data_IF_295756614777
#
_entry.id   IF_295756614777
#
_cell.length_a   1.000
_cell.length_b   1.000
_cell.length_c   1.000
_cell.angle_alpha   90.00
_cell.angle_beta   90.00
_cell.angle_gamma   90.00
#
_symmetry.space_group_name_H-M   'P 1'
#
loop_
_entity.id
_entity.type
_entity.pdbx_description
1 polymer ?
#
# COMPACT_ATOMS: atom_id res chain seq x y z
N UNK A 1 -45.45 -77.67 14.64
CA UNK A 1 -44.88 -77.07 14.07
C UNK A 1 -45.72 -76.29 13.73
N UNK A 2 -45.04 -74.85 14.12
CA UNK A 2 -45.38 -73.43 14.33
C UNK A 2 -44.86 -72.67 13.22
N UNK A 3 -46.19 -72.38 12.02
CA UNK A 3 -45.37 -71.36 11.21
C UNK A 3 -45.26 -69.73 11.72
N UNK A 4 -43.96 -69.20 11.97
CA UNK A 4 -43.96 -68.06 11.71
C UNK A 4 -43.98 -67.16 11.04
N UNK A 5 -44.42 -65.98 11.69
CA UNK A 5 -45.61 -64.98 10.36
C UNK A 5 -44.22 -63.99 9.71
N UNK A 6 -44.03 -63.97 8.47
CA UNK A 6 -43.22 -62.96 7.38
C UNK A 6 -43.60 -61.90 8.17
N UNK A 7 -42.55 -60.90 8.11
CA UNK A 7 -43.12 -59.46 8.53
C UNK A 7 -43.23 -58.68 7.07
N UNK A 8 -43.99 -57.67 6.89
CA UNK A 8 -44.09 -57.32 5.75
C UNK A 8 -42.62 -56.09 5.42
N UNK A 9 -42.20 -56.34 3.92
CA UNK A 9 -41.19 -55.49 3.48
C UNK A 9 -41.50 -53.94 3.52
N UNK A 10 -40.59 -53.38 3.91
CA UNK A 10 -40.98 -51.59 4.38
C UNK A 10 -40.83 -51.15 2.73
N UNK A 11 -42.49 -50.51 2.70
CA UNK A 11 -42.83 -49.50 1.55
C UNK A 11 -41.21 -48.69 0.98
N UNK A 12 -40.54 -49.04 0.08
CA UNK A 12 -39.37 -48.12 -0.68
C UNK A 12 -39.35 -46.89 -0.41
N UNK A 13 -38.66 -46.15 0.46
CA UNK A 13 -37.94 -45.21 0.60
C UNK A 13 -37.76 -44.21 -0.55
N UNK A 14 -39.18 -43.79 -0.59
CA UNK A 14 -38.82 -42.99 -2.42
C UNK A 14 -37.79 -41.82 -2.12
N UNK A 15 -36.74 -42.09 -2.59
CA UNK A 15 -35.70 -41.13 -2.71
C UNK A 15 -35.55 -39.94 -3.22
N UNK A 16 -35.92 -38.67 -2.26
CA UNK A 16 -36.64 -37.55 -2.75
C UNK A 16 -35.76 -36.74 -3.30
N UNK A 17 -34.45 -37.32 -4.29
CA UNK A 17 -33.84 -36.50 -5.44
C UNK A 17 -34.35 -37.29 -6.56
N UNK A 18 -35.15 -38.35 -6.71
CA UNK A 18 -36.06 -38.81 -7.87
C UNK A 18 -37.07 -37.94 -8.25
N UNK A 19 -37.67 -37.17 -7.25
CA UNK A 19 -38.61 -35.70 -7.78
C UNK A 19 -38.21 -34.91 -8.42
N UNK A 20 -36.89 -34.67 -8.32
CA UNK A 20 -36.42 -33.61 -8.82
C UNK A 20 -35.17 -33.72 -10.12
N UNK A 21 -35.36 -35.02 -10.50
CA UNK A 21 -34.94 -35.80 -11.66
C UNK A 21 -35.92 -35.14 -13.25
N UNK A 22 -34.92 -35.16 -13.98
CA UNK A 22 -35.91 -34.09 -15.31
C UNK A 22 -36.59 -35.61 -16.22
N UNK A 23 -38.14 -35.53 -16.35
CA UNK A 23 -38.66 -36.83 -16.84
C UNK A 23 -38.71 -36.88 -18.20
N UNK A 24 -38.31 -35.70 -19.10
CA UNK A 24 -38.35 -35.49 -20.69
C UNK A 24 -37.00 -35.22 -20.73
N UNK A 25 -37.34 -35.47 -22.64
CA UNK A 25 -36.01 -35.14 -23.15
C UNK A 25 -35.56 -33.66 -23.18
N UNK A 26 -36.36 -33.39 -23.07
CA UNK A 26 -36.46 -31.18 -23.04
C UNK A 26 -35.70 -30.97 -22.13
N UNK A 27 -36.29 -31.45 -20.65
CA UNK A 27 -35.77 -31.55 -19.36
C UNK A 27 -34.56 -31.48 -18.97
N UNK A 28 -34.33 -32.62 -19.64
CA UNK A 28 -32.76 -32.97 -19.58
C UNK A 28 -31.77 -32.15 -20.44
N UNK A 29 -32.29 -31.72 -21.54
CA UNK A 29 -31.20 -30.37 -22.19
C UNK A 29 -31.15 -29.45 -21.57
N UNK A 30 -32.75 -28.72 -20.91
CA UNK A 30 -32.66 -27.59 -20.26
C UNK A 30 -31.77 -27.69 -18.73
N UNK A 31 -31.81 -29.29 -18.09
CA UNK A 31 -30.89 -29.19 -16.80
C UNK A 31 -29.05 -29.27 -17.05
N UNK A 32 -29.08 -30.33 -18.39
CA UNK A 32 -27.44 -30.12 -18.99
C UNK A 32 -27.03 -28.82 -19.03
N UNK A 33 -27.78 -27.86 -20.24
CA UNK A 33 -27.38 -26.83 -20.41
C UNK A 33 -26.83 -25.60 -19.20
N UNK A 34 -27.81 -25.63 -17.85
CA UNK A 34 -27.66 -25.43 -16.79
C UNK A 34 -26.11 -26.13 -16.14
N UNK A 35 -26.18 -27.48 -16.11
CA UNK A 35 -25.02 -27.66 -15.39
C UNK A 35 -23.74 -27.05 -15.95
N UNK A 36 -23.85 -27.23 -17.46
CA UNK A 36 -22.70 -26.93 -18.07
C UNK A 36 -21.87 -25.38 -17.86
N UNK A 37 -23.36 -24.33 -17.87
CA UNK A 37 -22.87 -23.55 -17.08
C UNK A 37 -22.45 -23.02 -15.96
N UNK A 38 -23.32 -23.41 -15.07
CA UNK A 38 -22.58 -23.51 -13.62
C UNK A 38 -21.23 -24.18 -13.47
N UNK A 39 -20.52 -25.29 -14.52
CA UNK A 39 -19.40 -25.93 -14.66
C UNK A 39 -18.54 -24.52 -14.71
N UNK A 40 -18.91 -24.08 -15.81
CA UNK A 40 -17.99 -22.96 -16.89
C UNK A 40 -18.27 -21.90 -15.64
N UNK A 41 -18.75 -21.78 -14.86
CA UNK A 41 -19.07 -20.23 -13.56
C UNK A 41 -17.67 -20.85 -13.08
N UNK A 42 -17.80 -22.56 -12.11
CA UNK A 42 -16.90 -22.71 -11.00
C UNK A 42 -15.81 -22.38 -11.89
N UNK A 43 -15.11 -22.86 -13.51
CA UNK A 43 -13.91 -23.00 -13.72
C UNK A 43 -13.46 -21.73 -13.73
N UNK A 44 -14.01 -20.71 -14.08
CA UNK A 44 -13.81 -19.48 -14.16
C UNK A 44 -13.00 -19.00 -12.69
N UNK A 45 -13.66 -19.59 -11.77
CA UNK A 45 -13.64 -18.89 -10.72
C UNK A 45 -12.72 -19.40 -10.16
N UNK A 46 -11.97 -20.59 -10.42
CA UNK A 46 -10.95 -21.32 -10.01
C UNK A 46 -9.59 -20.90 -10.99
N UNK A 47 -9.89 -20.88 -12.00
CA UNK A 47 -8.79 -20.02 -12.80
C UNK A 47 -8.49 -18.38 -12.74
N UNK A 48 -9.14 -17.87 -11.55
CA UNK A 48 -8.43 -16.60 -11.53
C UNK A 48 -7.81 -16.35 -10.71
N UNK A 49 -6.29 -16.00 -11.13
CA UNK A 49 -4.93 -15.18 -10.88
C UNK A 49 -4.75 -13.77 -11.02
N UNK A 50 -3.36 -13.40 -10.44
CA UNK A 50 -2.95 -12.52 -10.24
C UNK A 50 -3.27 -11.29 -11.76
N UNK A 51 -3.11 -12.08 -12.76
CA UNK A 51 -2.80 -11.97 -14.43
C UNK A 51 -4.99 -11.72 -14.74
N UNK A 52 -5.66 -12.30 -14.51
CA UNK A 52 -7.19 -12.14 -14.68
C UNK A 52 -7.75 -11.72 -13.79
N UNK A 53 -7.24 -11.24 -12.86
CA UNK A 53 -8.12 -10.65 -12.06
C UNK A 53 -7.71 -9.98 -11.01
N UNK A 54 -8.51 -9.29 -9.76
CA UNK A 54 -7.94 -8.30 -8.93
C UNK A 54 -6.87 -8.89 -8.03
N UNK A 55 -6.77 -10.30 -7.94
CA UNK A 55 -6.82 -10.81 -6.57
C UNK A 55 -5.21 -10.69 -7.05
N UNK A 56 -4.02 -10.33 -5.66
CA UNK A 56 -2.53 -10.01 -5.34
C UNK A 56 -2.02 -10.99 -6.03
N UNK A 57 -0.65 -10.62 -6.38
CA UNK A 57 0.04 -12.08 -6.61
C UNK A 57 0.21 -13.32 -5.52
N UNK A 58 0.40 -12.90 -4.82
CA UNK A 58 0.41 -13.81 -3.07
C UNK A 58 -0.70 -14.62 -2.92
N UNK A 59 -1.78 -14.53 -3.66
CA UNK A 59 -3.11 -15.29 -3.67
C UNK A 59 -3.12 -16.65 -4.75
N UNK A 60 -2.05 -16.48 -5.47
CA UNK A 60 -2.01 -17.30 -6.98
C UNK A 60 -1.26 -18.69 -6.00
N UNK A 61 -1.60 -19.82 -6.59
CA UNK A 61 -1.44 -21.40 -6.44
C UNK A 61 -0.05 -21.16 -6.17
N UNK A 62 0.81 -22.37 -5.28
CA UNK A 62 1.85 -23.07 -5.42
C UNK A 62 2.08 -23.38 -6.99
N UNK A 63 3.45 -22.72 -7.39
CA UNK A 63 3.73 -23.55 -8.79
C UNK A 63 3.55 -22.49 -9.45
N UNK A 64 2.67 -21.52 -9.51
CA UNK A 64 2.57 -20.13 -10.60
C UNK A 64 3.90 -19.00 -10.41
N UNK A 65 4.56 -18.89 -11.38
CA UNK A 65 5.75 -17.73 -11.62
C UNK A 65 5.04 -16.49 -11.34
N UNK A 66 5.57 -15.68 -10.50
CA UNK A 66 5.07 -14.60 -10.57
C UNK A 66 6.01 -13.74 -11.46
N UNK A 67 5.70 -12.06 -11.61
CA UNK A 67 5.92 -11.62 -13.15
C UNK A 67 7.79 -11.13 -12.98
N UNK A 68 8.33 -12.06 -11.56
CA UNK A 68 9.81 -11.50 -11.89
C UNK A 68 10.41 -12.60 -12.12
N UNK A 69 10.05 -13.71 -11.26
CA UNK A 69 10.35 -15.07 -12.31
C UNK A 69 10.19 -15.90 -13.54
N UNK A 70 9.35 -14.84 -13.72
CA UNK A 70 8.98 -15.13 -15.70
C UNK A 70 9.75 -14.28 -16.21
N UNK A 71 10.02 -13.24 -15.83
CA UNK A 71 11.45 -12.32 -16.09
C UNK A 71 12.32 -12.92 -15.64
N UNK A 72 13.22 -13.47 -15.07
CA UNK A 72 14.15 -14.12 -14.81
C UNK A 72 14.81 -14.60 -15.91
N UNK A 73 15.96 -13.72 -16.38
CA UNK A 73 16.76 -14.37 -17.24
C UNK A 73 17.51 -15.80 -17.28
N UNK A 74 18.11 -16.57 -17.93
CA UNK A 74 19.16 -17.84 -17.29
C UNK A 74 20.22 -17.10 -16.94
N UNK A 75 20.37 -16.22 -16.04
CA UNK A 75 21.58 -15.19 -15.56
C UNK A 75 21.60 -16.12 -14.06
N UNK A 76 22.49 -17.16 -13.59
CA UNK A 76 23.31 -17.27 -12.30
C UNK A 76 22.64 -16.59 -11.14
N UNK A 77 22.59 -16.51 -10.41
CA UNK A 77 22.08 -16.18 -8.96
C UNK A 77 23.61 -15.64 -8.50
N UNK A 78 23.99 -14.02 -8.35
CA UNK A 78 24.74 -13.48 -7.45
C UNK A 78 25.53 -12.14 -8.42
N UNK A 79 26.74 -11.93 -8.28
CA UNK A 79 27.67 -11.28 -8.70
C UNK A 79 27.67 -11.67 -10.51
N UNK A 80 27.89 -11.14 -11.51
CA UNK A 80 27.64 -11.42 -12.98
C UNK A 80 29.71 -11.31 -13.44
N UNK A 81 30.08 -11.56 -14.23
CA UNK A 81 31.70 -11.56 -14.67
C UNK A 81 31.42 -10.45 -15.11
N UNK A 82 32.14 -9.81 -14.57
CA UNK A 82 32.69 -8.00 -14.78
C UNK A 82 32.34 -7.51 -13.70
N UNK A 83 30.93 -7.52 -12.74
CA UNK A 83 30.77 -6.83 -11.68
C UNK A 83 31.77 -6.66 -10.86
N UNK A 84 32.14 -5.13 -10.48
CA UNK A 84 33.11 -4.75 -9.77
C UNK A 84 32.15 -4.64 -8.60
N UNK A 85 33.39 -5.08 -7.60
CA UNK A 85 32.70 -5.58 -6.35
C UNK A 85 32.77 -4.05 -5.20
N UNK A 86 31.71 -3.71 -4.67
CA UNK A 86 31.53 -2.57 -3.83
C UNK A 86 31.79 -2.73 -2.54
N UNK A 87 32.83 -2.53 -1.87
CA UNK A 87 33.49 -2.26 -0.62
C UNK A 87 32.73 -0.58 -0.17
N UNK A 88 32.44 -0.77 1.34
CA UNK A 88 32.32 0.32 1.74
C UNK A 88 33.92 1.08 1.73
N UNK A 89 33.71 2.64 1.76
CA UNK A 89 35.05 3.55 1.70
C UNK A 89 35.12 3.62 3.00
N UNK A 90 36.58 3.57 3.47
CA UNK A 90 36.93 3.63 4.49
C UNK A 90 36.84 5.61 5.10
N UNK A 91 36.02 5.41 6.63
CA UNK A 91 36.41 6.58 6.47
C UNK A 91 38.10 7.34 7.13
N UNK A 92 37.93 8.95 7.00
CA UNK A 92 38.92 9.21 6.87
C UNK A 92 39.44 9.65 8.87
N UNK A 93 40.59 9.52 8.95
CA UNK A 93 41.48 9.69 10.12
C UNK A 93 40.66 10.23 11.16
N UNK A 94 40.31 11.53 10.68
CA UNK A 94 39.34 12.44 11.75
C UNK A 94 37.82 12.35 11.84
N UNK A 95 37.30 10.84 10.92
CA UNK A 95 36.43 10.50 11.89
C UNK A 95 36.54 9.03 12.47
N UNK A 96 37.45 8.76 12.79
CA UNK A 96 37.28 7.73 13.25
C UNK A 96 37.49 7.93 14.74
N UNK A 97 36.99 7.36 15.84
CA UNK A 97 36.41 7.63 17.46
C UNK A 97 38.06 7.20 18.08
N UNK A 98 38.46 6.24 17.72
CA UNK A 98 40.01 5.60 17.79
C UNK A 98 40.80 4.62 17.28
N UNK A 99 41.96 5.25 16.80
CA UNK A 99 42.93 4.54 16.34
C UNK A 99 44.03 3.33 16.93
N UNK A 100 44.02 2.45 16.70
CA UNK A 100 44.75 1.40 17.53
C UNK A 100 45.87 0.71 16.83
N UNK A 101 47.14 1.02 16.78
CA UNK A 101 47.98 0.72 16.19
C UNK A 101 48.23 -1.09 16.81
N UNK A 102 48.56 -1.74 15.58
CA UNK A 102 48.82 -3.35 15.88
C UNK A 102 49.86 -3.48 15.33
N UNK A 103 50.96 -3.23 16.00
CA UNK A 103 52.53 -3.65 15.35
C UNK A 103 53.15 -5.35 15.85
N UNK A 104 53.33 -5.87 14.89
CA UNK A 104 54.15 -7.14 14.86
C UNK A 104 55.02 -7.12 16.06
N UNK A 105 54.83 -8.73 16.62
CA UNK A 105 56.44 -8.90 17.57
C UNK A 105 57.37 -8.00 17.46
N UNK A 106 58.59 -7.16 18.20
CA UNK A 106 59.30 -6.95 17.96
C UNK A 106 60.90 -7.64 17.77
N UNK A 107 60.05 -9.04 17.95
CA UNK A 107 61.36 -9.90 17.62
C UNK A 107 61.20 -11.01 17.06
N UNK A 108 62.13 -11.58 16.54
CA UNK A 108 61.55 -12.78 15.15
C UNK A 108 61.72 -13.94 16.07
N UNK A 109 61.33 -15.14 15.24
CA UNK A 109 61.44 -16.44 15.86
C UNK A 109 63.11 -16.65 15.96
N UNK A 110 63.78 -15.85 15.23
CA UNK A 110 65.54 -15.88 14.88
C UNK A 110 66.11 -15.21 15.87
N UNK A 111 65.26 -14.39 16.49
CA UNK A 111 65.94 -13.34 17.51
C UNK A 111 66.77 -11.96 16.89
N UNK A 112 66.39 -12.29 15.81
CA UNK A 112 66.57 -10.58 15.03
C UNK A 112 65.60 -9.17 15.00
N UNK A 113 65.64 -8.15 14.97
CA UNK A 113 64.76 -7.03 15.18
C UNK A 113 63.74 -7.00 13.92
N UNK A 114 62.70 -6.80 14.59
CA UNK A 114 61.31 -6.19 13.79
C UNK A 114 61.71 -4.72 13.08
N UNK A 115 61.83 -4.69 11.55
CA UNK A 115 61.45 -3.10 11.89
C UNK A 115 60.07 -2.90 10.99
N UNK A 116 59.28 -2.03 10.95
CA UNK A 116 58.34 -1.91 10.70
C UNK A 116 58.48 -1.36 9.20
N UNK A 117 57.84 -1.48 8.09
CA UNK A 117 57.76 -1.07 6.91
C UNK A 117 56.92 -0.82 5.84
N UNK A 118 56.96 0.60 5.23
CA UNK A 118 55.41 0.82 4.83
C UNK A 118 54.36 1.49 5.76
N UNK A 119 53.21 1.40 4.64
CA UNK A 119 52.27 2.12 5.19
C UNK A 119 51.18 1.19 5.86
N UNK A 120 50.88 1.19 7.54
CA UNK A 120 49.90 0.18 8.30
C UNK A 120 48.51 -0.05 6.71
N UNK A 121 48.38 -1.11 6.85
CA UNK A 121 46.34 -1.60 6.03
C UNK A 121 45.78 -1.67 7.47
N UNK A 122 45.18 -0.37 6.72
CA UNK A 122 43.75 -0.23 7.60
C UNK A 122 42.56 -1.26 7.66
N UNK A 123 42.22 -1.04 8.71
CA UNK A 123 41.08 -1.93 8.94
C UNK A 123 39.78 -1.47 9.99
N UNK A 124 38.86 -0.86 9.20
CA UNK A 124 37.64 -0.34 10.18
C UNK A 124 36.53 -1.23 10.71
N UNK A 125 36.35 -1.23 12.78
CA UNK A 125 35.34 -1.88 12.15
C UNK A 125 34.12 -0.98 13.50
N UNK A 126 33.21 -1.18 13.00
CA UNK A 126 31.81 -0.42 13.07
C UNK A 126 30.71 -0.72 14.74
N UNK A 127 30.93 -0.01 15.54
CA UNK A 127 30.06 -0.68 17.01
C UNK A 127 29.33 0.02 17.32
N UNK A 128 27.91 -0.50 17.80
CA UNK A 128 26.86 0.44 18.42
C UNK A 128 27.11 0.74 19.63
N UNK A 129 27.00 1.74 20.15
CA UNK A 129 27.59 2.02 21.60
C UNK A 129 26.48 1.70 22.41
N UNK A 130 26.35 1.00 23.92
CA UNK A 130 25.10 1.41 24.65
C UNK A 130 24.29 2.38 24.54
N UNK A 131 23.00 2.15 24.04
CA UNK A 131 22.01 3.26 23.91
C UNK A 131 21.57 3.95 25.45
N UNK A 132 21.79 4.68 26.06
CA UNK A 132 21.02 4.85 27.46
C UNK A 132 19.81 6.37 27.19
N UNK A 133 18.98 6.39 27.77
CA UNK A 133 17.76 7.30 27.17
C UNK A 133 18.00 8.29 28.69
N UNK A 134 17.95 9.77 27.95
CA UNK A 134 18.35 10.64 28.64
C UNK A 134 16.72 11.25 29.80
N UNK A 135 17.29 11.48 30.88
CA UNK A 135 15.77 11.60 31.71
C UNK A 135 16.06 12.75 32.55
N UNK A 136 15.06 13.97 32.15
CA UNK A 136 15.28 14.96 33.07
C UNK A 136 13.70 15.06 34.29
N UNK A 137 14.28 15.36 35.36
CA UNK A 137 13.39 15.19 36.55
C UNK A 137 13.05 16.84 36.68
N UNK A 138 11.54 16.91 36.50
CA UNK A 138 10.93 18.04 37.26
C UNK A 138 9.94 17.82 38.13
N UNK A 139 10.70 19.09 39.29
CA UNK A 139 10.07 19.11 40.63
C UNK A 139 9.44 20.02 40.83
N UNK A 140 7.56 19.42 40.62
CA UNK A 140 6.62 20.29 41.19
C UNK A 140 6.14 20.95 42.37
N UNK A 141 6.75 21.86 43.24
CA UNK A 141 6.70 22.10 44.75
C UNK A 141 4.86 22.88 44.90
N UNK A 142 4.23 22.73 45.51
CA UNK A 142 3.29 23.32 45.86
C UNK A 142 3.20 24.12 47.08
N UNK A 143 2.27 25.14 47.28
CA UNK A 143 3.06 26.15 48.74
C UNK A 143 1.28 26.77 48.90
N UNK A 144 1.78 27.39 50.00
CA UNK A 144 0.29 28.41 50.43
C UNK A 144 0.47 29.67 50.68
N UNK A 145 -0.10 30.66 50.06
CA UNK A 145 -0.12 32.36 50.40
C UNK A 145 -0.32 32.62 52.19
N UNK A 146 0.71 33.02 52.34
CA UNK A 146 1.03 33.60 53.64
C UNK A 146 -0.11 34.35 54.41
N UNK A 147 -0.74 35.93 53.48
CA UNK A 147 -1.13 36.53 52.79
C UNK A 147 -3.10 36.07 53.33
N UNK A 148 -3.33 35.03 52.32
CA UNK A 148 -4.58 34.99 52.06
C UNK A 148 -5.22 33.38 52.15
N UNK A 149 -4.18 32.82 52.54
CA UNK A 149 -4.33 31.34 52.80
C UNK A 149 -4.20 30.29 51.15
N UNK A 150 -4.43 31.16 49.78
CA UNK A 150 -4.64 30.83 48.83
C UNK A 150 -3.59 29.71 48.86
N UNK A 151 -4.00 28.11 47.75
CA UNK A 151 -2.92 27.31 47.13
C UNK A 151 -2.19 27.92 46.33
N UNK A 152 -1.27 27.13 46.38
CA UNK A 152 -0.71 27.57 44.48
C UNK A 152 0.45 26.02 44.53
N UNK A 153 0.14 25.84 42.66
CA UNK A 153 1.49 24.68 42.46
C UNK A 153 1.94 25.26 41.75
N UNK A 154 2.85 24.41 41.57
CA UNK A 154 4.37 24.98 40.38
C UNK A 154 3.92 24.09 38.95
N UNK A 155 3.83 24.61 37.71
CA UNK A 155 3.26 23.56 36.67
C UNK A 155 4.47 23.79 36.02
N UNK A 156 4.54 22.44 35.06
CA UNK A 156 5.56 22.55 33.82
C UNK A 156 5.66 23.63 33.30
N UNK A 157 7.12 23.61 32.61
CA UNK A 157 7.48 24.91 31.69
C UNK A 157 6.70 24.71 30.04
N UNK A 158 6.87 25.71 29.71
CA UNK A 158 6.00 25.51 28.25
C UNK A 158 7.13 24.40 27.20
N UNK A 159 6.22 23.63 26.22
CA UNK A 159 6.95 22.88 26.11
C UNK A 159 7.70 21.53 26.46
N UNK A 160 7.33 21.27 27.65
CA UNK A 160 7.37 19.72 29.05
C UNK A 160 5.97 19.00 28.15
N UNK A 161 6.60 17.63 27.83
CA UNK A 161 5.17 16.68 27.77
C UNK A 161 4.85 16.39 29.36
N UNK A 162 3.16 16.93 29.05
CA UNK A 162 2.75 16.11 30.33
C UNK A 162 2.89 14.46 31.32
N UNK A 163 3.30 13.65 30.00
CA UNK A 163 3.50 12.60 29.97
C UNK A 163 5.41 12.33 29.67
N UNK A 164 5.60 10.91 30.23
CA UNK A 164 6.60 10.53 30.65
C UNK A 164 7.33 10.31 29.28
N UNK A 165 6.94 10.24 28.18
CA UNK A 165 7.11 10.13 26.92
C UNK A 165 8.00 11.57 26.17
N UNK A 166 9.14 11.80 25.76
CA UNK A 166 9.56 13.37 25.26
C UNK A 166 9.27 13.01 23.81
N UNK A 167 9.26 14.17 23.17
CA UNK A 167 9.25 14.03 21.70
C UNK A 167 10.03 13.43 20.85
N UNK A 168 11.06 13.13 20.98
CA UNK A 168 12.53 12.07 20.49
C UNK A 168 11.59 10.41 20.40
N UNK A 169 11.40 10.16 21.75
CA UNK A 169 10.57 8.77 22.11
C UNK A 169 9.66 8.29 21.13
N UNK A 170 8.59 9.55 21.16
CA UNK A 170 7.38 9.75 20.66
C UNK A 170 7.29 9.40 19.21
N UNK A 171 8.35 10.42 18.71
CA UNK A 171 8.46 10.45 17.08
C UNK A 171 9.44 8.73 16.84
N UNK A 172 10.18 8.29 17.47
CA UNK A 172 10.66 6.83 17.14
C UNK A 172 9.43 5.69 17.64
N UNK A 173 8.36 5.72 18.30
CA UNK A 173 7.57 5.28 18.40
C UNK A 173 6.63 5.38 17.04
N UNK A 174 6.19 6.61 16.69
CA UNK A 174 5.25 6.67 15.50
C UNK A 174 6.29 5.97 14.33
N UNK A 175 7.86 6.29 14.02
CA UNK A 175 8.56 5.92 12.95
C UNK A 175 8.77 4.34 12.48
N UNK A 176 8.87 3.39 14.25
CA UNK A 176 8.90 2.28 14.57
C UNK A 176 7.23 1.65 14.19
N UNK A 177 6.38 2.20 14.27
CA UNK A 177 4.58 1.78 13.89
C UNK A 177 4.17 1.87 12.74
N UNK A 178 5.12 3.27 11.98
CA UNK A 178 4.71 3.05 10.17
C UNK A 178 5.56 2.21 9.58
N UNK A 179 6.81 2.97 9.04
CA UNK A 179 8.00 2.45 8.24
C UNK A 179 8.56 1.10 8.36
N UNK A 180 8.60 0.75 10.15
CA UNK A 180 9.59 -0.58 10.11
C UNK A 180 7.77 -1.91 10.71
N UNK A 181 6.44 -0.94 10.89
CA UNK A 181 5.30 -2.03 10.73
C UNK A 181 5.64 -2.77 12.04
N UNK A 182 6.36 -2.52 13.31
CA UNK A 182 6.48 -2.74 14.33
C UNK A 182 5.12 -2.83 14.83
N UNK A 183 4.59 -4.29 15.40
CA UNK A 183 3.55 -4.60 17.02
C UNK A 183 3.71 -3.31 18.43
N UNK A 184 2.69 -2.74 18.80
CA UNK A 184 3.15 -2.29 19.83
C UNK A 184 3.69 -3.20 21.08
N UNK A 185 3.44 -4.35 21.02
CA UNK A 185 4.80 -5.32 22.11
C UNK A 185 6.17 -5.05 21.66
N UNK A 186 5.96 -5.04 19.73
CA UNK A 186 7.66 -5.15 19.20
C UNK A 186 8.28 -3.82 19.27
N UNK A 187 7.95 -2.80 19.83
CA UNK A 187 8.17 -1.83 19.93
C UNK A 187 8.50 -1.71 21.94
N UNK A 188 7.56 -1.92 22.14
CA UNK A 188 7.74 -1.90 23.69
C UNK A 188 9.08 -2.47 24.01
N UNK A 189 9.56 -3.71 23.30
CA UNK A 189 10.68 -4.51 24.03
C UNK A 189 11.94 -3.80 23.00
N UNK A 190 11.50 -3.37 21.81
CA UNK A 190 13.05 -2.99 21.65
C UNK A 190 13.32 -1.30 22.80
N UNK A 191 12.56 -0.80 23.17
CA UNK A 191 12.83 0.17 23.76
C UNK A 191 13.36 -0.29 24.86
N UNK A 192 13.17 -1.56 25.39
CA UNK A 192 13.40 -1.68 26.72
C UNK A 192 14.54 -2.59 26.73
N UNK A 193 14.65 -3.46 25.33
CA UNK A 193 16.34 -3.82 25.39
C UNK A 193 17.30 -3.61 25.35
N UNK A 194 16.72 -2.27 24.31
CA UNK A 194 18.35 -1.16 23.73
C UNK A 194 18.58 -0.05 24.44
N UNK A 195 17.03 0.75 25.37
CA UNK A 195 17.36 1.70 25.74
C UNK A 195 16.37 2.00 26.92
N UNK A 196 16.79 0.79 27.69
CA UNK A 196 16.15 0.59 29.34
C UNK A 196 14.73 1.68 29.55
N UNK A 197 14.17 1.46 28.48
CA UNK A 197 13.04 2.40 28.75
C UNK A 197 11.76 1.70 28.67
N UNK A 198 11.40 0.58 29.86
CA UNK A 198 10.13 0.12 30.35
C UNK A 198 8.49 0.87 30.18
N UNK A 199 8.58 0.66 29.36
CA UNK A 199 7.02 1.04 29.27
C UNK A 199 5.98 -0.31 29.25
N UNK A 200 4.71 0.17 29.33
CA UNK A 200 3.50 -0.65 29.68
C UNK A 200 3.15 -0.76 27.31
N UNK A 201 2.49 -1.26 27.46
CA UNK A 201 1.93 -2.20 25.72
C UNK A 201 0.98 -0.91 25.91
N UNK A 202 -0.28 -0.48 26.69
CA UNK A 202 -0.99 0.97 27.28
C UNK A 202 -0.34 2.09 26.83
N UNK A 203 0.50 2.42 27.02
CA UNK A 203 1.95 3.57 27.11
C UNK A 203 1.99 3.90 25.43
N UNK A 204 2.26 2.74 24.95
CA UNK A 204 2.62 2.59 23.66
C UNK A 204 1.67 3.24 22.62
N UNK A 205 0.41 2.47 22.95
CA UNK A 205 -0.91 2.83 22.23
C UNK A 205 -1.78 4.12 22.15
N UNK A 206 -0.82 4.92 23.68
CA UNK A 206 -1.15 5.99 24.01
C UNK A 206 -0.48 6.98 23.19
N UNK A 207 1.00 6.67 22.99
CA UNK A 207 2.49 7.57 22.31
C UNK A 207 1.82 7.25 20.68
N UNK A 208 1.14 6.00 20.43
CA UNK A 208 0.20 6.42 18.94
C UNK A 208 -0.52 7.50 19.02
N UNK A 209 -1.21 7.35 19.72
CA UNK A 209 -2.44 8.21 19.71
C UNK A 209 -2.12 10.07 19.90
N UNK A 210 -1.12 9.83 20.76
CA UNK A 210 -0.35 11.59 20.75
C UNK A 210 0.46 12.08 19.56
N UNK A 211 1.03 11.11 18.69
CA UNK A 211 1.78 10.87 17.39
C UNK A 211 0.52 11.33 16.33
N UNK A 212 -0.40 10.72 16.45
CA UNK A 212 -1.94 10.94 15.33
C UNK A 212 -2.67 12.41 15.54
N UNK A 213 -2.64 12.50 16.66
CA UNK A 213 -2.95 13.94 16.70
C UNK A 213 -1.72 15.39 16.22
N UNK A 214 -0.50 15.01 16.49
CA UNK A 214 0.06 15.97 16.01
C UNK A 214 0.42 15.76 14.71
N UNK A 215 -0.17 14.80 13.96
CA UNK A 215 -0.14 14.48 12.07
C UNK A 215 -1.44 15.09 11.96
N UNK A 216 -2.66 15.67 12.72
CA UNK A 216 -3.59 15.99 12.24
C UNK A 216 -3.57 17.25 11.32
N UNK A 217 -3.45 18.45 11.67
CA UNK A 217 -3.04 19.27 10.77
C UNK A 217 -2.33 19.26 9.32
N UNK A 218 -1.03 18.62 9.45
CA UNK A 218 -0.55 18.40 7.88
C UNK A 218 -0.78 17.61 7.43
N UNK A 219 -1.78 16.35 8.04
CA UNK A 219 -2.41 15.55 7.08
C UNK A 219 -3.48 16.63 6.48
N UNK A 220 -4.44 17.20 7.15
CA UNK A 220 -5.53 17.89 6.52
C UNK A 220 -5.50 18.81 5.67
N UNK A 221 -4.48 19.22 5.87
CA UNK A 221 -3.57 20.31 5.11
C UNK A 221 -3.38 19.61 3.46
N UNK A 222 -2.33 18.25 3.67
CA UNK A 222 -2.18 17.44 2.79
C UNK A 222 -3.15 17.32 1.60
N UNK A 223 -4.14 16.63 2.46
CA UNK A 223 -5.67 16.25 1.81
C UNK A 223 -6.34 17.45 1.19
N UNK A 224 -6.57 19.03 1.44
CA UNK A 224 -6.99 20.21 0.88
C UNK A 224 -6.32 20.37 -0.13
N UNK A 225 -4.66 20.18 -0.24
CA UNK A 225 -4.00 20.35 -1.52
C UNK A 225 -4.34 19.35 -2.58
N UNK A 226 -4.57 17.89 -2.93
CA UNK A 226 -4.79 16.92 -3.88
C UNK A 226 -5.80 17.10 -4.06
N UNK A 227 -7.13 17.99 -3.49
CA UNK A 227 -8.75 18.14 -4.22
C UNK A 227 -7.79 19.64 -5.14
N UNK A 228 -7.17 20.19 -5.20
CA UNK A 228 -7.02 20.78 -6.20
C UNK A 228 -5.83 20.79 -7.48
N UNK A 229 -5.46 19.89 -7.22
CA UNK A 229 -4.11 19.27 -8.18
C UNK A 229 -5.06 19.15 -9.89
N UNK A 230 -3.75 18.53 -10.77
CA UNK A 230 -4.74 18.37 -12.23
C UNK A 230 -5.01 16.61 -12.21
N UNK A 231 -4.59 16.40 -11.39
CA UNK A 231 -4.48 14.69 -11.36
C UNK A 231 -4.25 13.99 -9.98
N UNK A 232 -5.12 13.02 -9.81
CA UNK A 232 -5.24 12.05 -8.38
C UNK A 232 -5.05 10.90 -9.24
N UNK A 233 -4.85 10.10 -7.93
CA UNK A 233 -4.86 8.42 -8.31
C UNK A 233 -5.36 8.05 -7.11
N UNK A 234 -6.59 7.53 -6.66
CA UNK A 234 -7.63 6.96 -6.29
C UNK A 234 -7.27 5.01 -5.96
N UNK A 235 -7.19 4.72 -4.99
CA UNK A 235 -7.71 3.46 -4.97
C UNK A 235 -8.00 3.26 -3.21
N UNK A 236 -8.32 1.52 -3.23
CA UNK A 236 -8.73 1.16 -1.63
C UNK A 236 -8.62 -0.41 -1.60
N UNK A 237 -8.65 0.08 -0.29
CA UNK A 237 -7.98 -2.01 0.35
C UNK A 237 -8.90 -2.26 1.39
N UNK A 238 -9.57 -3.84 1.94
CA UNK A 238 -10.16 -3.82 3.08
C UNK A 238 -8.83 -3.89 3.84
N UNK A 239 -9.68 -3.26 5.29
CA UNK A 239 -8.66 -3.07 6.62
C UNK A 239 -9.50 -3.19 7.98
N UNK A 240 -9.38 -4.99 8.28
CA UNK A 240 -10.53 -4.51 9.43
C UNK A 240 -10.29 -3.75 10.65
N UNK A 241 -11.26 -3.35 11.53
CA UNK A 241 -11.08 -3.39 13.03
C UNK A 241 -12.05 -4.59 13.79
N UNK A 242 -10.97 -4.75 14.45
CA UNK A 242 -11.65 -5.87 15.12
C UNK A 242 -12.70 -6.96 14.79
N UNK A 243 -12.58 -7.31 13.53
CA UNK A 243 -12.97 -8.18 12.91
C UNK A 243 -14.39 -7.23 12.02
N UNK A 244 -14.82 -6.21 12.06
CA UNK A 244 -15.72 -5.17 11.26
C UNK A 244 -15.15 -4.68 10.44
N UNK A 245 -15.19 -4.97 8.95
CA UNK A 245 -14.97 -4.24 7.97
C UNK A 245 -15.03 -3.08 7.66
N UNK A 246 -13.45 -2.82 7.47
CA UNK A 246 -13.32 -1.03 7.25
C UNK A 246 -12.38 -0.92 5.92
N UNK A 247 -12.23 -0.02 5.37
CA UNK A 247 -11.26 0.16 4.40
C UNK A 247 -10.83 1.21 4.47
N UNK A 248 -9.67 1.27 4.05
CA UNK A 248 -8.62 2.09 3.34
C UNK A 248 -8.32 2.82 2.13
N UNK A 249 -8.49 4.38 2.15
CA UNK A 249 -8.69 4.96 0.65
C UNK A 249 -7.28 5.71 1.04
N UNK A 250 -6.79 5.81 -0.40
CA UNK A 250 -5.54 6.28 -0.56
C UNK A 250 -6.24 7.30 -1.75
N UNK A 251 -5.52 8.33 -1.90
CA UNK A 251 -5.68 9.62 -2.48
C UNK A 251 -4.51 9.91 -2.68
N UNK A 252 -3.59 9.95 -3.56
CA UNK A 252 -1.94 10.41 -4.20
C UNK A 252 -1.89 10.98 -5.48
N UNK A 253 -0.78 11.84 -5.35
CA UNK A 253 -0.23 12.51 -6.44
C UNK A 253 1.49 12.53 -6.50
N UNK A 254 2.11 12.61 -7.25
CA UNK A 254 3.28 12.28 -7.23
C UNK A 254 4.50 12.38 -6.21
N UNK A 255 4.14 13.80 -5.43
CA UNK A 255 4.96 14.29 -4.33
C UNK A 255 4.11 14.03 -2.72
N UNK A 256 2.97 13.86 -2.96
CA UNK A 256 1.46 13.68 -2.03
C UNK A 256 0.87 12.57 -1.89
N UNK A 257 0.73 12.15 -0.41
CA UNK A 257 -0.05 10.77 -0.47
C UNK A 257 -1.01 10.79 1.24
N UNK A 258 -1.97 10.78 0.50
CA UNK A 258 -3.29 10.99 1.55
C UNK A 258 -4.07 9.28 2.04
N UNK A 259 -4.26 8.70 3.30
CA UNK A 259 -4.76 7.84 3.51
C UNK A 259 -5.81 8.16 4.17
N UNK A 260 -7.58 7.49 4.72
CA UNK A 260 -8.22 7.43 5.63
C UNK A 260 -8.78 6.12 5.50
N UNK A 261 -9.53 6.00 7.03
CA UNK A 261 -10.39 4.66 7.06
C UNK A 261 -11.77 5.10 6.69
N UNK A 262 -12.43 3.99 6.54
CA UNK A 262 -13.62 4.16 6.38
C UNK A 262 -14.72 3.34 6.76
N UNK A 263 -15.53 2.67 7.31
CA UNK A 263 -16.46 1.71 7.54
C UNK A 263 -17.16 0.93 5.84
N UNK A 264 -16.87 1.87 5.01
CA UNK A 264 -17.33 1.44 3.94
C UNK A 264 -16.89 1.93 2.66
N UNK A 265 -17.08 0.99 1.37
CA UNK A 265 -16.63 1.41 -0.03
C UNK A 265 -17.42 2.41 -0.80
N UNK A 266 -18.91 2.71 -0.07
CA UNK A 266 -19.95 3.66 -0.75
C UNK A 266 -19.01 4.78 -1.74
N UNK A 267 -20.68 5.68 -2.33
CA UNK A 267 -20.02 6.85 -2.56
C UNK A 267 -19.91 7.83 -2.02
N UNK A 268 -20.14 7.93 -1.02
CA UNK A 268 -20.57 9.21 0.26
C UNK A 268 -18.83 9.16 0.63
N UNK A 269 -18.52 7.80 0.76
CA UNK A 269 -16.81 7.97 0.97
C UNK A 269 -15.74 8.91 0.43
N UNK A 270 -16.07 8.63 -0.96
CA UNK A 270 -14.87 9.01 -1.80
C UNK A 270 -15.61 10.74 -2.01
N UNK A 271 -17.14 10.70 -1.71
CA UNK A 271 -17.16 12.94 -1.66
C UNK A 271 -16.53 13.11 -0.50
N UNK A 272 -16.75 12.30 0.47
CA UNK A 272 -16.12 12.94 2.04
C UNK A 272 -14.60 13.23 2.39
N UNK A 273 -14.01 11.99 1.27
CA UNK A 273 -12.72 12.01 1.17
C UNK A 273 -12.01 13.14 0.31
N UNK A 274 -12.24 13.45 -0.83
CA UNK A 274 -11.61 14.20 -1.65
C UNK A 274 -12.59 15.11 -2.09
N UNK A 275 -14.09 15.63 -1.45
CA UNK A 275 -15.22 16.62 -1.26
C UNK A 275 -15.50 16.43 -2.82
N UNK A 276 -16.88 17.40 -2.48
CA UNK A 276 -17.49 17.45 -3.64
C UNK A 276 -17.06 18.46 -5.07
N UNK A 277 -16.25 19.19 -4.40
CA UNK A 277 -15.65 20.49 -5.15
C UNK A 277 -13.95 19.89 -5.98
N UNK A 278 -13.88 18.34 -5.51
CA UNK A 278 -12.48 18.17 -6.07
C UNK A 278 -12.52 18.40 -7.69
N UNK A 279 -11.57 19.50 -8.21
CA UNK A 279 -11.22 19.79 -9.12
C UNK A 279 -10.38 18.57 -10.14
N UNK A 280 -9.76 17.88 -9.36
CA UNK A 280 -8.48 16.77 -10.06
C UNK A 280 -9.08 15.97 -11.04
N UNK A 281 -8.71 15.41 -12.11
CA UNK A 281 -8.96 14.50 -12.67
C UNK A 281 -8.56 12.52 -11.99
N UNK A 282 -9.31 12.27 -11.57
CA UNK A 282 -9.56 10.91 -10.80
C UNK A 282 -9.31 9.32 -11.59
N UNK A 283 -8.18 9.43 -11.41
CA UNK A 283 -7.73 7.98 -11.87
C UNK A 283 -7.80 6.88 -10.93
N UNK A 284 -8.60 5.68 -11.56
CA UNK A 284 -8.94 5.05 -10.20
C UNK A 284 -8.89 3.51 -11.38
N UNK A 285 -9.67 2.68 -10.75
CA UNK A 285 -10.23 1.03 -11.09
C UNK A 285 -11.42 2.00 -11.84
N UNK A 286 -12.21 0.30 -12.18
CA UNK A 286 -13.67 0.58 -12.58
C UNK A 286 -14.76 -0.08 -11.64
N UNK A 287 -14.50 0.22 -10.49
CA UNK A 287 -15.25 0.05 -9.47
C UNK A 287 -16.48 0.99 -9.42
N UNK A 288 -17.62 0.59 -9.13
CA UNK A 288 -19.19 1.14 -9.32
C UNK A 288 -19.16 2.47 -8.08
N UNK A 289 -18.27 2.23 -6.91
CA UNK A 289 -18.04 3.49 -6.34
C UNK A 289 -17.65 4.84 -7.15
N UNK A 290 -16.79 5.11 -7.85
CA UNK A 290 -16.44 5.89 -8.77
C UNK A 290 -17.04 6.42 -10.17
N UNK A 291 -18.99 5.81 -10.07
CA UNK A 291 -19.36 5.94 -11.95
C UNK A 291 -20.28 7.61 -11.13
N UNK A 292 -20.28 8.31 -10.10
CA UNK A 292 -20.87 9.61 -10.42
C UNK A 292 -19.66 10.30 -10.77
N UNK A 293 -18.48 10.44 -11.09
CA UNK A 293 -17.31 11.09 -11.23
C UNK A 293 -17.81 11.09 -12.84
N UNK A 294 -17.75 12.18 -13.73
CA UNK A 294 -17.86 12.30 -14.80
C UNK A 294 -16.90 11.94 -15.58
N UNK A 295 -16.83 10.87 -16.84
CA UNK A 295 -15.88 10.27 -17.34
C UNK A 295 -15.11 10.97 -18.19
N UNK A 296 -15.25 12.55 -18.65
CA UNK A 296 -14.50 13.45 -18.73
C UNK A 296 -13.09 13.78 -17.85
N UNK A 297 -13.87 13.76 -16.57
CA UNK A 297 -12.89 14.31 -15.38
C UNK A 297 -12.52 12.58 -14.71
N UNK A 298 -12.30 11.89 -15.26
CA UNK A 298 -11.41 10.83 -14.82
C UNK A 298 -10.84 10.24 -15.88
N UNK A 299 -9.82 9.09 -15.24
CA UNK A 299 -8.84 8.30 -16.35
C UNK A 299 -9.30 6.80 -15.19
N UNK A 300 -9.41 5.81 -16.31
CA UNK A 300 -9.94 4.18 -16.00
C UNK A 300 -8.26 3.41 -15.99
N UNK A 301 -8.22 3.00 -15.38
CA UNK A 301 -6.70 1.82 -14.92
C UNK A 301 -6.59 1.00 -16.19
N UNK A 302 -5.81 1.23 -17.30
CA UNK A 302 -5.37 0.11 -18.26
C UNK A 302 -5.18 -1.02 -17.43
N UNK A 303 -4.41 -1.07 -16.40
CA UNK A 303 -3.52 -2.26 -15.94
C UNK A 303 -4.90 -3.33 -15.57
N UNK A 304 -6.18 -2.42 -14.83
CA UNK A 304 -7.22 -3.63 -14.53
C UNK A 304 -8.15 -3.46 -15.91
N UNK A 305 -8.41 -3.35 -16.65
CA UNK A 305 -8.94 -3.40 -17.87
C UNK A 305 -8.32 -4.71 -18.90
N UNK A 306 -6.84 -4.39 -18.84
CA UNK A 306 -5.72 -5.36 -19.71
C UNK A 306 -6.73 -7.02 -18.65
N UNK A 307 -6.11 -6.96 -17.10
CA UNK A 307 -7.36 -8.34 -16.59
C UNK A 307 -8.23 -8.65 -16.69
N UNK A 308 -8.95 -7.59 -17.19
CA UNK A 308 -10.91 -8.65 -17.34
C UNK A 308 -10.35 -8.92 -18.81
N UNK A 309 -9.75 -7.65 -19.77
CA UNK A 309 -9.85 -8.31 -21.12
C UNK A 309 -9.37 -9.75 -21.25
N UNK A 310 -8.06 -10.27 -20.28
CA UNK A 310 -7.33 -11.60 -20.67
C UNK A 310 -8.29 -12.28 -19.94
N UNK A 311 -9.21 -12.37 -18.75
CA UNK A 311 -10.29 -12.93 -18.50
C UNK A 311 -11.15 -13.15 -19.42
N UNK A 312 -11.52 -12.36 -20.25
CA UNK A 312 -12.72 -12.37 -21.22
C UNK A 312 -11.72 -13.64 -22.89
N UNK A 313 -10.50 -13.03 -22.59
CA UNK A 313 -9.41 -13.37 -23.83
C UNK A 313 -9.53 -15.41 -23.72
N UNK A 314 -9.69 -15.29 -22.28
CA UNK A 314 -9.73 -17.20 -21.67
C UNK A 314 -11.12 -18.08 -22.08
N UNK A 315 -11.99 -17.21 -22.40
CA UNK A 315 -13.39 -18.07 -22.46
C UNK A 315 -13.49 -18.59 -23.99
N UNK A 316 -14.35 -19.13 -24.50
CA UNK A 316 -14.42 -20.03 -25.50
C UNK A 316 -15.15 -19.15 -26.64
N UNK A 317 -15.25 -19.01 -27.92
CA UNK A 317 -15.83 -19.13 -28.75
C UNK A 317 -15.28 -18.01 -29.21
N UNK A 318 -16.68 -16.76 -29.63
CA UNK A 318 -16.79 -15.48 -30.19
C UNK A 318 -16.29 -14.46 -28.80
N UNK A 319 -16.46 -14.92 -27.89
CA UNK A 319 -16.08 -13.62 -26.82
C UNK A 319 -14.67 -13.92 -26.32
N UNK A 320 -14.08 -15.11 -26.38
CA UNK A 320 -12.43 -15.06 -26.26
C UNK A 320 -11.67 -14.64 -27.21
N UNK A 321 -12.34 -14.68 -28.50
CA UNK A 321 -11.69 -13.93 -29.89
C UNK A 321 -11.53 -12.48 -29.44
N UNK A 322 -12.94 -12.11 -29.08
CA UNK A 322 -12.89 -10.75 -29.07
C UNK A 322 -12.36 -10.31 -27.53
N UNK A 323 -11.68 -10.85 -26.31
CA UNK A 323 -11.24 -10.51 -25.51
C UNK A 323 -9.79 -10.64 -25.94
N UNK A 324 -8.90 -11.69 -26.20
CA UNK A 324 -7.19 -11.64 -26.86
C UNK A 324 -7.49 -10.52 -28.18
N UNK A 325 -8.24 -10.37 -28.91
CA UNK A 325 -8.06 -8.58 -29.81
C UNK A 325 -8.08 -7.71 -28.70
N UNK A 326 -9.02 -7.44 -27.88
CA UNK A 326 -8.53 -6.40 -27.17
C UNK A 326 -7.29 -6.16 -26.34
N UNK A 327 -7.51 -7.04 -25.95
CA UNK A 327 -5.95 -7.27 -24.87
C UNK A 327 -4.55 -6.98 -26.20
N UNK A 328 -4.34 -7.09 -26.78
CA UNK A 328 -3.77 -6.99 -28.14
C UNK A 328 -3.86 -5.92 -28.44
N UNK A 329 -4.48 -5.36 -28.69
CA UNK A 329 -4.51 -3.71 -28.82
C UNK A 329 -4.44 -2.84 -27.17
N UNK A 330 -4.75 -3.53 -26.59
CA UNK A 330 -4.26 -2.37 -25.15
C UNK A 330 -2.78 -2.61 -25.08
N UNK A 331 -1.80 -3.72 -25.30
CA UNK A 331 -0.26 -3.85 -25.58
C UNK A 331 0.06 -3.33 -26.52
N UNK A 332 -0.47 -2.80 -27.78
CA UNK A 332 -0.15 -2.27 -29.06
C UNK A 332 -0.02 -0.52 -27.85
N UNK A 333 -1.55 0.25 -27.53
CA UNK A 333 -1.64 1.22 -26.93
C UNK A 333 0.13 1.78 -26.28
N UNK A 334 -0.17 0.53 -24.94
CA UNK A 334 1.26 0.86 -23.78
C UNK A 334 3.13 0.95 -24.64
N UNK A 335 2.69 0.23 -26.02
CA UNK A 335 3.62 0.02 -26.76
C UNK A 335 4.12 1.23 -27.84
N UNK A 336 2.79 1.73 -28.02
CA UNK A 336 3.11 2.86 -28.76
C UNK A 336 3.31 4.29 -27.55
N UNK A 337 3.19 3.97 -27.07
CA UNK A 337 2.87 5.09 -25.89
C UNK A 337 4.23 5.28 -25.45
N UNK A 338 4.69 4.17 -25.06
CA UNK A 338 6.23 4.44 -24.23
C UNK A 338 7.32 5.04 -25.74
N UNK A 339 7.46 4.65 -26.48
CA UNK A 339 7.33 5.02 -27.45
C UNK A 339 7.11 6.65 -28.17
N UNK A 340 6.50 7.50 -27.25
CA UNK A 340 6.07 8.52 -28.03
C UNK A 340 5.33 8.41 -29.17
N UNK A 341 4.70 7.37 -29.61
CA UNK A 341 3.89 7.44 -30.88
C UNK A 341 2.58 7.19 -30.63
N UNK A 342 1.85 7.24 -29.43
CA UNK A 342 0.54 7.61 -29.28
C UNK A 342 0.00 8.75 -29.27
N UNK A 343 -0.15 9.45 -31.13
CA UNK A 343 -0.56 10.87 -30.98
C UNK A 343 -1.40 10.89 -32.77
N UNK A 344 -1.62 11.60 -33.00
CA UNK A 344 -2.58 11.97 -34.19
C UNK A 344 -3.31 10.83 -35.02
N UNK A 345 -2.74 10.47 -36.51
CA UNK A 345 -3.81 9.02 -36.81
C UNK A 345 -3.76 7.90 -36.07
N UNK A 346 -2.22 7.61 -35.60
CA UNK A 346 -1.71 6.52 -34.84
C UNK A 346 -2.71 5.94 -33.62
N UNK A 347 -3.47 7.03 -33.17
CA UNK A 347 -4.15 7.11 -31.91
C UNK A 347 -5.67 7.08 -32.39
N UNK A 348 -5.97 7.92 -32.92
CA UNK A 348 -7.36 7.08 -33.79
C UNK A 348 -7.81 5.92 -34.17
N UNK A 349 -6.53 5.71 -35.16
CA UNK A 349 -6.83 4.39 -35.63
C UNK A 349 -7.04 3.62 -34.18
N UNK A 350 -6.07 3.43 -33.30
CA UNK A 350 -5.89 2.89 -32.25
C UNK A 350 -7.75 2.72 -31.52
N UNK A 351 -7.85 3.65 -31.35
CA UNK A 351 -9.25 4.67 -30.82
C UNK A 351 -10.12 3.33 -31.48
N UNK A 352 -10.55 3.52 -32.75
CA UNK A 352 -11.38 3.11 -33.19
C UNK A 352 -11.46 1.52 -33.45
N UNK A 353 -10.23 1.01 -33.56
CA UNK A 353 -10.08 -0.23 -33.35
C UNK A 353 -10.21 -1.23 -32.32
N UNK A 354 -10.29 -0.37 -30.92
CA UNK A 354 -10.73 -0.95 -29.76
C UNK A 354 -12.25 -0.75 -29.51
N UNK A 355 -12.70 0.37 -30.25
CA UNK A 355 -13.99 1.17 -30.16
C UNK A 355 -14.80 -0.09 -31.03
N UNK A 356 -14.46 -0.60 -32.47
CA UNK A 356 -15.62 -1.54 -33.22
C UNK A 356 -15.58 -2.67 -32.59
N UNK A 357 -14.01 -3.17 -31.80
CA UNK A 357 -14.14 -4.28 -30.80
C UNK A 357 -15.17 -4.49 -30.00
N UNK A 358 -15.35 -3.60 -29.27
CA UNK A 358 -15.91 -3.14 -27.89
C UNK A 358 -17.53 -3.23 -28.56
N UNK A 359 -17.98 -3.04 -29.63
CA UNK A 359 -19.05 -2.39 -30.01
C UNK A 359 -19.51 -4.07 -30.54
N UNK A 360 -18.83 -5.05 -31.37
CA UNK A 360 -18.80 -6.06 -31.52
C UNK A 360 -18.37 -7.17 -30.29
N UNK A 361 -18.32 -6.65 -29.27
CA UNK A 361 -18.50 -7.60 -28.30
C UNK A 361 -19.78 -7.34 -27.55
N UNK A 362 -20.54 -6.16 -27.49
CA UNK A 362 -21.79 -6.30 -26.95
C UNK A 362 -22.47 -6.39 -27.87
N UNK A 363 -23.02 -6.03 -28.82
CA UNK A 363 -23.96 -6.81 -29.85
C UNK A 363 -23.88 -8.37 -30.02
N UNK A 364 -22.58 -8.74 -30.53
CA UNK A 364 -22.21 -10.13 -30.99
C UNK A 364 -22.48 -11.61 -29.88
N UNK A 365 -21.94 -10.96 -28.45
CA UNK A 365 -20.90 -11.99 -28.12
C UNK A 365 -22.78 -12.60 -27.27
N UNK A 366 -22.07 -14.17 -27.78
CA UNK A 366 -23.63 -15.23 -27.05
C UNK A 366 -23.00 -14.96 -25.39
N UNK A 367 -21.97 -14.69 -25.10
CA UNK A 367 -21.80 -14.57 -23.39
C UNK A 367 -22.50 -13.35 -23.03
N UNK A 368 -23.30 -13.22 -22.07
CA UNK A 368 -24.17 -12.00 -21.40
C UNK A 368 -23.10 -11.17 -20.90
N UNK A 369 -22.01 -11.87 -19.94
CA UNK A 369 -21.39 -11.15 -18.86
C UNK A 369 -20.09 -10.17 -19.78
N UNK A 370 -19.55 -11.13 -20.99
CA UNK A 370 -19.25 -10.50 -22.31
C UNK A 370 -19.24 -8.93 -22.38
N UNK A 371 -20.40 -9.16 -23.14
CA UNK A 371 -21.46 -7.89 -23.66
C UNK A 371 -21.42 -6.92 -22.96
N UNK A 372 -21.94 -7.01 -21.31
CA UNK A 372 -21.89 -6.41 -20.13
C UNK A 372 -20.91 -5.71 -19.90
N UNK A 373 -19.46 -6.46 -20.05
CA UNK A 373 -18.16 -6.15 -19.80
C UNK A 373 -18.13 -4.70 -21.29
N UNK A 374 -18.20 -5.18 -22.19
CA UNK A 374 -17.88 -4.18 -22.93
C UNK A 374 -19.06 -2.93 -23.25
N UNK A 375 -20.10 -3.13 -22.99
CA UNK A 375 -20.84 -2.10 -22.80
C UNK A 375 -20.72 -1.15 -21.58
N UNK A 376 -20.36 -1.53 -20.57
CA UNK A 376 -19.76 -1.09 -19.60
C UNK A 376 -18.29 -0.15 -19.91
N UNK A 377 -17.34 -0.60 -20.71
CA UNK A 377 -16.56 0.15 -20.98
C UNK A 377 -16.19 1.05 -22.38
N UNK A 378 -17.71 0.71 -22.59
CA UNK A 378 -18.21 1.65 -23.82
C UNK A 378 -18.88 3.01 -23.13
N UNK A 379 -19.52 3.01 -22.00
CA UNK A 379 -19.92 3.84 -21.25
C UNK A 379 -19.11 4.49 -20.81
N UNK A 380 -17.75 4.29 -20.43
CA UNK A 380 -16.64 4.56 -20.03
C UNK A 380 -15.70 5.31 -20.89
N UNK A 381 -16.01 5.50 -21.78
CA UNK A 381 -15.06 5.74 -23.35
C UNK A 381 -14.06 6.40 -23.37
N UNK A 382 -14.81 8.10 -23.15
CA UNK A 382 -13.60 9.33 -22.66
C UNK A 382 -12.86 9.01 -21.54
N UNK A 383 -13.10 8.42 -20.24
CA UNK A 383 -12.32 8.27 -18.84
C UNK A 383 -10.84 6.98 -19.39
N UNK A 384 -11.18 6.42 -20.80
CA UNK A 384 -10.08 5.52 -21.09
C UNK A 384 -9.10 6.44 -22.37
N UNK A 385 -8.94 7.37 -22.23
CA UNK A 385 -8.30 8.44 -22.57
C UNK A 385 -7.46 9.94 -22.05
N UNK A 386 -8.01 10.10 -21.06
CA UNK A 386 -7.72 11.42 -20.71
C UNK A 386 -6.37 11.44 -20.30
N UNK A 387 -5.75 10.77 -20.42
CA UNK A 387 -3.98 10.37 -20.14
C UNK A 387 -3.49 10.93 -21.47
N UNK A 388 -4.42 10.78 -22.59
CA UNK A 388 -3.81 11.42 -24.22
C UNK A 388 -3.56 12.90 -24.42
N UNK A 389 -4.65 13.91 -23.27
CA UNK A 389 -4.61 14.98 -23.52
C UNK A 389 -3.82 15.80 -22.40
N UNK A 390 -3.45 14.87 -21.52
CA UNK A 390 -2.99 15.22 -19.89
C UNK A 390 -1.73 14.82 -19.38
N UNK A 391 -0.52 15.31 -19.59
CA UNK A 391 0.17 14.95 -19.26
C UNK A 391 1.16 14.50 -17.90
N UNK A 392 -0.22 14.97 -16.92
CA UNK A 392 0.15 14.93 -15.32
C UNK A 392 -0.57 13.35 -14.98
N UNK A 393 -1.20 12.66 -16.09
CA UNK A 393 -2.00 11.62 -15.76
C UNK A 393 -1.22 10.75 -16.67
N UNK A 394 -0.95 9.43 -15.71
CA UNK A 394 -0.73 7.86 -16.44
C UNK A 394 -1.83 7.48 -16.43
N UNK A 395 -1.52 6.49 -17.62
CA UNK A 395 -2.67 5.22 -17.72
C UNK A 395 -3.14 4.33 -16.87
N UNK A 396 -2.60 3.97 -15.65
CA UNK A 396 -2.28 3.43 -14.78
C UNK A 396 -2.62 3.80 -13.18
N UNK A 397 -3.08 2.83 -12.73
CA UNK A 397 -3.30 3.58 -11.33
C UNK A 397 -2.15 2.78 -10.04
N UNK A 398 -1.13 2.20 -10.98
CA UNK A 398 -0.24 2.20 -10.05
C UNK A 398 0.26 3.10 -9.17
N UNK A 399 0.25 4.22 -9.13
CA UNK A 399 0.65 5.55 -8.03
C UNK A 399 -0.16 4.39 -6.60
N UNK A 400 -1.29 4.66 -6.60
CA UNK A 400 -2.34 4.53 -5.47
C UNK A 400 -2.00 2.55 -5.24
N UNK A 401 -1.89 1.88 -5.71
CA UNK A 401 -1.73 0.67 -5.67
C UNK A 401 -0.55 0.41 -4.79
N UNK A 402 0.94 1.02 -4.85
CA UNK A 402 2.34 1.10 -4.41
C UNK A 402 2.02 1.79 -3.12
N UNK A 403 0.88 3.10 -3.31
CA UNK A 403 0.96 3.87 -1.96
C UNK A 403 0.77 3.12 -0.70
N UNK A 404 -0.70 2.06 -1.31
CA UNK A 404 -1.55 1.06 -0.02
C UNK A 404 -0.04 0.11 0.43
N UNK A 405 0.13 -0.04 -0.45
CA UNK A 405 0.95 -1.37 -0.68
C UNK A 405 1.92 -1.31 0.97
N UNK A 406 2.03 -0.55 1.51
CA UNK A 406 2.75 -0.19 3.02
C UNK A 406 1.91 -0.83 4.18
N UNK A 407 0.42 0.01 4.08
CA UNK A 407 -0.52 -0.38 4.85
C UNK A 407 -1.19 -2.17 4.76
N UNK A 408 -1.27 -2.49 3.27
CA UNK A 408 -1.70 -4.31 3.37
C UNK A 408 -0.24 -4.72 3.77
N UNK A 409 1.27 -4.36 3.93
CA UNK A 409 2.51 -5.05 4.46
C UNK A 409 1.90 -4.97 6.35
N UNK A 410 1.97 -3.55 6.45
CA UNK A 410 1.26 -3.37 8.12
C UNK A 410 0.40 -4.50 8.19
N UNK A 411 -0.95 -4.48 7.90
CA UNK A 411 -1.81 -5.32 8.03
C UNK A 411 -1.47 -6.80 8.21
N UNK A 412 -0.39 -7.44 7.48
CA UNK A 412 0.09 -8.82 7.30
C UNK A 412 0.95 -9.07 8.29
N UNK A 413 1.80 -8.19 8.66
CA UNK A 413 2.82 -8.10 9.59
C UNK A 413 2.48 -7.85 11.41
N UNK A 414 0.95 -6.72 11.49
CA UNK A 414 1.22 -6.64 12.97
C UNK A 414 -0.36 -6.82 12.94
N UNK A 415 -1.20 -7.63 12.30
CA UNK A 415 -2.67 -7.14 12.57
C UNK A 415 -3.86 -6.32 11.99
N UNK A 416 -5.03 -6.06 12.21
CA UNK A 416 -5.65 -5.31 11.78
C UNK A 416 -5.70 -4.14 13.20
N UNK A 417 -6.37 -3.05 12.72
CA UNK A 417 -6.66 -2.46 14.28
C UNK A 417 -7.46 -3.02 15.48
N UNK A 418 -7.63 -2.27 16.29
CA UNK A 418 -8.71 -2.54 17.61
C UNK A 418 -8.96 -1.50 18.18
N UNK A 419 -9.07 -0.19 17.58
CA UNK A 419 -9.84 1.35 17.71
C UNK A 419 -9.39 2.10 16.64
N UNK A 420 -10.25 3.12 17.08
CA UNK A 420 -10.31 4.48 16.30
C UNK A 420 -9.07 5.19 16.34
N UNK A 421 -8.35 5.02 17.37
CA UNK A 421 -7.64 5.87 17.82
C UNK A 421 -6.10 5.00 17.13
N UNK A 422 -6.20 3.49 16.74
CA UNK A 422 -5.37 2.86 16.20
C UNK A 422 -5.69 3.53 14.33
N UNK A 423 -6.70 3.30 13.95
CA UNK A 423 -6.77 3.54 12.42
C UNK A 423 -6.38 5.38 11.99
N UNK A 424 -6.84 6.29 13.39
CA UNK A 424 -5.84 7.62 12.97
C UNK A 424 -4.37 7.60 13.20
N UNK A 425 -3.87 7.04 13.96
CA UNK A 425 -2.80 6.51 14.07
C UNK A 425 -2.02 5.97 12.86
N UNK A 426 -2.52 5.01 11.88
CA UNK A 426 -2.49 4.12 10.71
C UNK A 426 -2.77 5.33 9.33
N UNK A 427 -3.96 6.00 9.51
CA UNK A 427 -3.80 7.14 8.69
C UNK A 427 -3.15 7.87 8.26
N UNK A 428 -2.84 8.79 9.37
CA UNK A 428 -2.09 10.23 9.91
C UNK A 428 -0.64 9.42 9.74
N UNK A 429 0.07 8.50 10.32
CA UNK A 429 1.26 8.06 9.72
C UNK A 429 1.31 7.93 8.48
N UNK A 430 0.88 6.51 8.30
CA UNK A 430 1.20 6.42 6.74
C UNK A 430 1.07 7.78 5.87
N UNK A 431 0.25 8.51 6.08
CA UNK A 431 0.35 9.29 5.02
C UNK A 431 1.82 10.53 4.93
N UNK A 432 2.15 10.67 6.41
CA UNK A 432 3.42 11.34 6.27
C UNK A 432 4.24 10.46 6.23
N UNK A 433 4.42 8.89 6.45
CA UNK A 433 5.38 8.27 5.76
C UNK A 433 5.58 8.09 4.04
N UNK A 434 4.58 7.89 3.74
CA UNK A 434 4.43 7.57 2.09
C UNK A 434 4.75 9.25 1.39
N UNK A 435 4.19 10.51 1.63
CA UNK A 435 4.52 11.77 1.19
C UNK A 435 6.34 11.93 1.92
N UNK A 436 6.97 11.72 2.58
CA UNK A 436 8.23 11.97 3.01
C UNK A 436 8.74 10.69 1.93
N UNK A 437 8.52 10.00 1.78
CA UNK A 437 8.99 8.82 1.08
C UNK A 437 9.29 9.52 -0.73
N UNK A 438 8.03 9.91 -0.91
CA UNK A 438 7.82 10.66 -2.26
C UNK A 438 8.47 11.83 -2.25
N UNK A 439 8.92 12.67 -1.82
CA UNK A 439 9.84 14.01 -1.49
C UNK A 439 11.07 13.56 -1.20
N UNK A 440 11.59 12.67 -0.63
CA UNK A 440 12.92 12.43 -0.31
C UNK A 440 13.47 12.75 1.00
N UNK A 441 11.88 13.29 1.99
CA UNK A 441 12.75 14.21 3.11
C UNK A 441 12.60 13.10 4.52
N UNK A 442 13.53 13.48 5.47
CA UNK A 442 12.97 12.52 6.52
C UNK A 442 12.08 12.39 7.51
N UNK A 443 11.90 10.88 7.16
CA UNK A 443 10.18 10.88 8.06
C UNK A 443 10.28 11.16 9.80
N UNK A 444 11.89 10.86 10.37
CA UNK A 444 11.68 11.34 11.55
C UNK A 444 12.05 12.26 12.14
N UNK A 445 12.73 13.48 11.30
CA UNK A 445 12.93 14.89 11.16
C UNK A 445 11.42 15.39 11.46
N UNK A 446 10.56 15.15 10.24
CA UNK A 446 8.89 15.63 10.04
C UNK A 446 8.20 15.06 11.35
N UNK A 447 8.61 14.05 12.04
CA UNK A 447 7.47 13.47 12.95
C UNK A 447 8.11 13.85 13.91
N UNK A 448 9.16 13.89 14.44
CA UNK A 448 9.50 15.16 15.53
C UNK A 448 9.25 16.86 15.74
N UNK A 449 9.64 17.00 14.62
CA UNK A 449 8.83 18.60 14.34
C UNK A 449 7.28 18.86 14.41
N UNK A 450 6.63 17.64 14.19
CA UNK A 450 5.79 18.02 14.46
C UNK A 450 4.71 17.62 15.69
N UNK A 451 5.47 16.47 16.66
CA UNK A 451 5.44 15.95 18.07
C UNK A 451 5.86 17.58 18.74
N UNK A 452 7.01 18.29 18.83
CA UNK A 452 7.68 18.83 19.40
C UNK A 452 5.87 20.38 19.50
N UNK A 453 5.84 20.63 17.99
CA UNK A 453 4.83 21.76 17.49
C UNK A 453 3.44 21.41 17.76
N UNK A 454 3.29 19.99 18.51
CA UNK A 454 2.15 19.53 18.99
C UNK A 454 2.06 19.98 21.03
N UNK A 455 3.10 19.63 21.28
CA UNK A 455 3.46 19.65 22.62
C UNK A 455 3.69 21.40 23.20
N UNK A 456 4.89 22.17 22.36
CA UNK A 456 4.36 23.39 22.39
C UNK A 456 3.53 24.40 21.98
N UNK A 457 2.07 23.83 21.10
CA UNK A 457 1.30 24.26 20.40
C UNK A 457 1.45 25.41 19.57
N UNK A 458 2.95 24.98 18.99
CA UNK A 458 3.10 26.25 18.10
C UNK A 458 2.41 25.46 16.15
N UNK A 459 3.06 25.66 15.08
CA UNK A 459 2.65 25.53 13.75
C UNK A 459 3.46 24.05 13.35
N UNK A 460 2.95 23.35 13.22
CA UNK A 460 3.46 22.10 12.89
C UNK A 460 3.85 21.98 11.54
N UNK A 461 4.97 21.36 10.75
CA UNK A 461 5.36 21.54 9.48
C UNK A 461 4.54 21.17 8.53
N UNK A 462 4.25 21.50 7.50
CA UNK A 462 3.80 21.43 5.97
C UNK A 462 4.39 20.17 5.19
N UNK A 463 2.94 19.12 5.14
CA UNK A 463 3.64 18.23 3.95
C UNK A 463 3.30 19.14 2.91
N UNK A 464 2.81 19.95 2.49
CA UNK A 464 3.16 20.33 0.87
C UNK A 464 4.66 20.86 0.42
N UNK A 465 5.13 20.11 -0.65
CA UNK A 465 6.44 20.42 -1.18
C UNK A 465 6.44 22.39 -1.18
N UNK A 466 7.80 22.55 -0.61
CA UNK A 466 8.18 23.51 -0.87
C UNK A 466 8.73 23.98 -2.54
N UNK A 467 8.19 24.78 -3.22
CA UNK A 467 8.74 25.43 -4.45
C UNK A 467 10.21 24.61 -4.58
N UNK A 468 11.29 24.33 -5.34
CA UNK A 468 12.71 24.10 -5.57
C UNK A 468 12.98 25.88 -5.28
N UNK A 469 13.77 26.24 -4.49
CA UNK A 469 14.15 28.05 -3.98
C UNK A 469 15.35 27.51 -5.12
N UNK A 470 15.94 28.26 -6.35
CA UNK A 470 16.20 28.20 -7.27
C UNK A 470 17.88 28.39 -6.03
N UNK A 471 18.77 27.29 -6.75
CA UNK A 471 19.75 27.58 -5.91
C UNK A 471 20.38 28.34 -6.89
N UNK A 472 21.23 29.44 -6.11
CA UNK A 472 22.30 30.60 -7.32
C UNK A 472 23.15 29.95 -7.43
N UNK A 473 22.96 29.88 -9.16
CA UNK A 473 24.03 29.16 -9.71
C UNK A 473 25.27 30.04 -9.31
N UNK A 474 26.11 29.56 -8.42
CA UNK A 474 27.82 30.28 -8.23
C UNK A 474 28.43 29.71 -8.76
#
# INVERSE_FOLDING_TARGET
METVPKSPVPETLQDPLAALLPQTVPECHTVIAQLLERVRLLEERVNLDSNNSSKPPSSNGPGQLNRAQRRASNRKRGAQTGHKGHSRAMLDESEVDRVIDCEPEAVCECGGRVELAGEPQRHQVFEVPPIRAQVDEYRLYSGRCTGCGKAHAGVLPAGVPKGQLGPRALSLIGVLGTRYHLTQRKIRNLLDQLMGLSFSVGAISQAHGKVAQALKAPVAEAAAALCKADALWMDETHYPREGIGNWVWAAVQPLLAVFAIYPSRARYVILDFIGEKCSAVVTSDRYAGYAFIDPERRQVCWAHLLRDLNRIGQRHGLAGQIGRRLLGLGFVMFRRRDKGQLVGEKLEDLKRRIRTALERGERQSECTRTAKTCANILKLWPALWSFTTNPALAPTNNAAEQALRSLVLKRKISGPTRSLRGDQFLARGFSVHETCLRQGTDLWKFMHEAVVASIAKTVPPSMIPRPATAVPSG
#
